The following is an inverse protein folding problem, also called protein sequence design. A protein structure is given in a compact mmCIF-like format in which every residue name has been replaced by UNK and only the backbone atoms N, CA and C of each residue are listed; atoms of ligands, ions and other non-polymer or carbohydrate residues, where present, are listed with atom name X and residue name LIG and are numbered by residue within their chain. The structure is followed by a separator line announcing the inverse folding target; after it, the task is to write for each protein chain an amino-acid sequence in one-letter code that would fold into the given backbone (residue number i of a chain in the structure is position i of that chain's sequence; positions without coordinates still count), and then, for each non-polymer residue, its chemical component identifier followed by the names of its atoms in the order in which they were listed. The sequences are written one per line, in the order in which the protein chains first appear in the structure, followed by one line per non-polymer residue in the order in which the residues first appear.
data_IF_274499779190
#
_entry.id   IF_274499779190
#
_cell.length_a   1.000
_cell.length_b   1.000
_cell.length_c   1.000
_cell.angle_alpha   90.00
_cell.angle_beta   90.00
_cell.angle_gamma   90.00
#
_symmetry.space_group_name_H-M   'P 1'
#
loop_
_entity.id
_entity.type
_entity.pdbx_description
1 polymer ?
#
# COMPACT_ATOMS: atom_id res chain seq x y z
N UNK A 1 -4.37 28.91 -13.55
CA UNK A 1 -4.12 28.04 -14.05
C UNK A 1 -2.96 27.30 -14.29
N UNK A 2 -1.75 28.38 -13.83
CA UNK A 2 -0.20 28.12 -13.52
C UNK A 2 -0.04 27.76 -12.18
N UNK A 3 -0.32 28.16 -11.22
CA UNK A 3 -0.90 27.25 -9.82
C UNK A 3 -0.41 26.24 -9.80
N UNK A 4 -2.30 25.78 -10.26
CA UNK A 4 -2.33 24.69 -10.09
C UNK A 4 -1.63 23.32 -11.12
N UNK A 5 -0.86 23.90 -12.50
CA UNK A 5 -0.74 23.17 -13.19
C UNK A 5 1.08 22.93 -11.65
N UNK A 6 1.89 23.72 -11.43
CA UNK A 6 2.75 24.00 -10.44
C UNK A 6 2.37 22.76 -9.48
N UNK A 7 1.03 22.73 -8.43
CA UNK A 7 0.56 21.92 -7.46
C UNK A 7 0.94 20.21 -7.99
N UNK A 8 0.42 20.34 -9.57
CA UNK A 8 0.25 19.13 -10.18
C UNK A 8 1.81 18.31 -10.35
N UNK A 9 2.51 18.90 -10.64
CA UNK A 9 3.78 18.85 -10.87
C UNK A 9 4.11 18.44 -9.51
N UNK A 10 4.34 18.79 -8.77
CA UNK A 10 4.97 18.66 -6.86
C UNK A 10 4.55 17.66 -6.82
N UNK A 11 3.39 17.29 -6.83
CA UNK A 11 2.22 16.17 -6.49
C UNK A 11 3.21 14.84 -6.90
N UNK A 12 3.45 15.34 -8.43
CA UNK A 12 3.76 13.92 -9.28
C UNK A 12 4.95 13.61 -8.75
N UNK A 13 6.22 14.83 -8.50
CA UNK A 13 7.92 14.47 -8.20
C UNK A 13 7.79 14.05 -7.31
N UNK A 14 7.18 14.51 -5.74
CA UNK A 14 7.37 13.59 -4.80
C UNK A 14 6.41 12.54 -4.69
N UNK A 15 5.25 12.26 -5.23
CA UNK A 15 4.87 10.82 -5.39
C UNK A 15 5.75 9.76 -5.93
N UNK A 16 6.47 10.03 -7.07
CA UNK A 16 7.54 9.36 -7.72
C UNK A 16 9.30 9.41 -6.51
N UNK A 17 9.48 9.96 -6.15
CA UNK A 17 10.76 10.19 -4.88
C UNK A 17 9.87 9.43 -4.15
N UNK A 18 9.23 9.78 -3.45
CA UNK A 18 8.49 8.92 -2.40
C UNK A 18 8.45 7.13 -2.63
N UNK A 19 7.88 6.79 -4.02
CA UNK A 19 8.07 5.61 -4.64
C UNK A 19 9.23 5.02 -4.71
N UNK A 20 10.30 5.42 -5.13
CA UNK A 20 11.86 5.31 -5.46
C UNK A 20 12.19 4.95 -4.05
N UNK A 21 12.20 5.55 -3.44
CA UNK A 21 12.56 5.73 -1.82
C UNK A 21 12.12 4.63 -1.13
N UNK A 22 11.23 3.79 -1.50
CA UNK A 22 10.12 3.32 -0.59
C UNK A 22 10.54 1.53 -1.29
N UNK A 23 10.84 1.88 -2.91
CA UNK A 23 11.00 0.47 -3.65
C UNK A 23 12.64 0.60 -3.17
N UNK A 24 13.55 1.29 -3.35
CA UNK A 24 15.03 1.12 -3.25
C UNK A 24 14.53 0.30 -1.20
N UNK A 25 14.76 0.77 -0.31
CA UNK A 25 15.04 0.51 0.86
C UNK A 25 13.92 -1.08 0.74
N UNK A 26 13.23 -1.30 0.31
CA UNK A 26 12.75 -2.52 0.75
C UNK A 26 13.07 -3.44 -0.18
N UNK A 27 13.49 -3.05 -1.51
CA UNK A 27 14.13 -4.17 -2.16
C UNK A 27 15.89 -4.32 -1.43
N UNK A 28 16.51 -3.53 -0.56
CA UNK A 28 17.97 -3.31 0.13
C UNK A 28 17.19 -4.46 1.00
N UNK A 29 16.14 -4.58 2.01
CA UNK A 29 15.83 -5.07 2.85
C UNK A 29 15.58 -6.83 2.71
N UNK A 30 15.21 -6.78 1.53
CA UNK A 30 14.44 -7.96 0.56
C UNK A 30 15.74 -8.87 0.32
N UNK A 31 16.72 -8.17 -0.25
CA UNK A 31 17.94 -8.83 -1.18
C UNK A 31 17.24 -8.99 -2.68
N UNK A 32 15.66 -8.43 -2.86
CA UNK A 32 15.17 -8.65 -4.18
C UNK A 32 14.59 -7.50 -4.84
N UNK A 33 14.36 -6.72 -5.87
CA UNK A 33 13.48 -6.05 -6.68
C UNK A 33 12.50 -6.43 -5.90
N UNK A 34 11.49 -5.36 -5.45
CA UNK A 34 10.32 -5.28 -4.25
C UNK A 34 9.91 -3.96 -5.37
N UNK A 35 9.05 -4.26 -5.82
CA UNK A 35 8.17 -2.88 -6.42
C UNK A 35 7.24 -2.19 -5.79
N UNK A 36 7.21 -1.18 -4.97
CA UNK A 36 6.03 -0.97 -4.20
C UNK A 36 5.42 0.23 -4.32
N UNK A 37 4.04 0.51 -4.23
CA UNK A 37 3.13 1.60 -4.10
C UNK A 37 2.08 0.68 -4.89
N UNK A 38 0.73 1.40 -4.14
CA UNK A 38 -0.62 1.06 -4.61
C UNK A 38 -0.85 1.04 -5.96
N UNK A 39 -0.32 2.01 -6.83
CA UNK A 39 -0.57 2.31 -8.05
C UNK A 39 0.08 1.25 -8.83
N UNK A 40 -0.35 0.72 -10.42
CA UNK A 40 0.44 0.80 -11.42
C UNK A 40 2.29 1.46 -11.69
N UNK A 41 2.18 2.67 -11.78
CA UNK A 41 3.20 3.27 -12.31
C UNK A 41 3.97 4.24 -11.16
N UNK A 42 4.95 4.12 -11.27
CA UNK A 42 6.03 4.50 -10.28
C UNK A 42 5.95 5.70 -9.52
N UNK A 43 5.12 5.30 -8.90
CA UNK A 43 4.34 6.74 -7.41
C UNK A 43 3.86 5.99 -6.94
N UNK A 44 3.94 7.06 -5.42
CA UNK A 44 3.20 6.56 -4.34
C UNK A 44 2.30 7.91 -3.77
N UNK A 45 1.40 7.93 -4.40
CA UNK A 45 0.63 9.42 -3.75
C UNK A 45 0.36 10.07 -2.37
N UNK A 46 0.73 9.00 -1.64
CA UNK A 46 0.83 9.29 -0.03
C UNK A 46 1.57 10.28 -0.04
N UNK A 47 2.86 10.46 -0.45
CA UNK A 47 4.07 11.00 -0.13
C UNK A 47 4.05 12.56 -1.27
N UNK A 48 3.06 12.60 -2.07
CA UNK A 48 2.80 13.03 -2.84
C UNK A 48 1.63 14.23 -1.88
N UNK A 49 0.74 13.76 -1.50
CA UNK A 49 -0.18 14.16 -0.17
C UNK A 49 0.28 14.92 0.80
N UNK A 50 1.66 13.93 1.21
CA UNK A 50 2.25 14.52 2.65
C UNK A 50 3.09 15.62 2.44
N UNK A 51 4.09 15.70 1.21
CA UNK A 51 4.65 16.53 0.97
C UNK A 51 3.98 18.10 0.59
N UNK A 52 2.94 18.35 -0.19
CA UNK A 52 2.48 19.13 -0.04
C UNK A 52 1.26 19.73 1.20
N UNK A 53 1.20 18.71 2.15
CA UNK A 53 0.42 18.99 3.08
C UNK A 53 1.28 19.93 4.03
N UNK A 54 2.55 19.30 4.18
CA UNK A 54 3.92 19.90 5.03
C UNK A 54 3.81 21.78 4.00
N UNK A 55 4.09 21.37 2.94
CA UNK A 55 4.24 22.85 2.11
C UNK A 55 3.48 24.07 2.09
N UNK A 56 2.20 23.44 2.43
CA UNK A 56 0.72 24.12 2.55
C UNK A 56 0.77 24.80 3.99
N UNK A 57 1.06 23.92 5.02
CA UNK A 57 0.35 24.13 5.92
C UNK A 57 1.62 24.05 7.23
N UNK A 58 2.65 24.20 7.22
CA UNK A 58 3.53 23.42 8.00
C UNK A 58 5.13 24.81 7.41
N UNK A 59 5.38 24.57 6.32
CA UNK A 59 6.39 25.55 5.85
C UNK A 59 6.41 26.97 5.57
N UNK A 60 5.17 27.89 5.97
CA UNK A 60 4.61 29.42 6.69
C UNK A 60 5.59 29.46 7.91
N UNK A 61 5.75 28.70 8.79
CA UNK A 61 6.72 28.57 9.87
C UNK A 61 7.95 28.00 10.15
N UNK A 62 8.54 27.57 8.48
CA UNK A 62 9.68 27.37 8.28
C UNK A 62 11.13 27.66 9.15
N UNK A 63 11.23 29.12 9.60
CA UNK A 63 11.90 30.08 10.63
C UNK A 63 12.02 29.33 11.97
N UNK A 64 11.22 28.69 12.32
CA UNK A 64 11.12 27.95 13.62
C UNK A 64 10.90 26.55 13.33
N UNK A 65 12.59 25.76 12.97
CA UNK A 65 12.92 24.31 13.06
C UNK A 65 11.72 23.60 14.03
N UNK A 66 11.29 23.85 15.45
CA UNK A 66 10.67 22.60 16.04
C UNK A 66 9.63 22.82 15.24
N UNK A 67 9.09 24.05 15.49
CA UNK A 67 7.54 23.92 14.53
C UNK A 67 7.66 22.83 13.43
N UNK A 68 8.74 23.36 12.88
CA UNK A 68 8.53 22.72 11.41
C UNK A 68 8.67 21.11 11.70
N UNK A 69 9.41 20.87 12.41
CA UNK A 69 9.57 19.53 12.31
C UNK A 69 8.37 18.85 13.58
N UNK A 70 7.82 19.21 14.32
CA UNK A 70 6.55 18.84 15.37
C UNK A 70 5.44 18.80 14.58
N UNK A 71 5.35 19.67 13.82
CA UNK A 71 4.21 20.26 13.03
C UNK A 71 4.30 19.54 11.77
N UNK A 72 5.20 18.91 10.93
CA UNK A 72 5.36 17.82 9.90
C UNK A 72 5.02 16.57 10.84
N UNK A 73 5.92 15.89 11.78
CA UNK A 73 5.77 14.81 12.11
C UNK A 73 3.98 14.21 12.87
N UNK A 74 3.35 15.32 13.14
CA UNK A 74 1.94 15.06 13.52
C UNK A 74 1.19 15.28 12.13
N UNK A 75 1.36 15.83 11.32
CA UNK A 75 0.52 16.59 9.86
C UNK A 75 0.74 14.60 8.68
N UNK A 76 1.57 14.00 9.15
CA UNK A 76 2.18 13.00 8.34
C UNK A 76 1.34 11.98 9.43
N UNK A 77 1.80 11.93 10.34
CA UNK A 77 0.97 10.86 11.16
C UNK A 77 -0.48 10.68 10.64
N UNK A 78 -1.18 11.74 11.68
CA UNK A 78 -2.67 12.26 10.69
C UNK A 78 -3.04 11.81 9.30
N UNK A 79 -2.37 11.92 8.45
CA UNK A 79 -2.19 11.79 6.83
C UNK A 79 -2.05 9.91 6.61
N UNK A 80 -0.69 9.58 7.30
CA UNK A 80 -1.14 8.09 7.30
C UNK A 80 -1.82 7.02 8.15
N UNK A 81 -2.45 7.79 9.23
CA UNK A 81 -3.41 7.05 9.75
C UNK A 81 -4.94 7.27 9.10
N UNK A 82 -5.23 8.03 8.61
CA UNK A 82 -6.43 8.59 7.81
C UNK A 82 -6.11 7.65 6.39
N UNK A 83 -5.01 7.55 5.84
CA UNK A 83 -5.04 6.57 4.59
C UNK A 83 -5.33 4.97 5.09
N UNK A 84 -4.19 4.39 6.06
CA UNK A 84 -4.84 3.26 6.17
C UNK A 84 -5.77 2.63 6.55
N UNK A 85 -6.81 3.89 7.80
CA UNK A 85 -8.15 3.44 7.65
C UNK A 85 -9.00 3.63 6.79
N UNK A 86 -8.81 4.41 5.95
CA UNK A 86 -9.35 3.82 4.42
C UNK A 86 -9.31 2.92 3.46
N UNK A 87 -8.07 2.58 3.30
CA UNK A 87 -7.62 1.43 2.85
C UNK A 87 -8.02 0.47 3.55
N UNK A 88 -7.80 0.24 4.76
CA UNK A 88 -8.27 -1.31 5.38
C UNK A 88 -10.25 -1.25 5.04
N UNK A 89 -10.71 0.07 5.31
CA UNK A 89 -12.78 0.16 5.12
C UNK A 89 -12.83 -0.39 3.86
N UNK A 90 -12.21 0.12 2.51
CA UNK A 90 -12.30 -0.51 1.54
C UNK A 90 -11.80 -1.41 0.60
N UNK A 91 -10.94 -1.69 1.50
CA UNK A 91 -10.47 -3.75 0.61
C UNK A 91 -10.33 -4.20 1.72
N UNK A 92 -10.95 -4.46 3.02
CA UNK A 92 -10.44 -4.99 3.91
C UNK A 92 -8.90 -5.45 4.36
N UNK A 93 -8.16 -5.04 3.88
CA UNK A 93 -6.70 -5.23 3.72
C UNK A 93 -6.00 -3.99 4.57
N UNK A 94 -4.69 -4.34 5.14
CA UNK A 94 -4.13 -3.31 5.51
C UNK A 94 -2.09 -3.38 5.00
N UNK A 95 -2.06 -2.65 4.41
CA UNK A 95 -0.57 -2.08 3.52
C UNK A 95 0.73 -2.70 4.16
N UNK A 96 0.54 -2.36 5.74
CA UNK A 96 1.30 -2.44 6.66
C UNK A 96 0.77 -2.44 7.95
N UNK A 97 1.80 -2.74 9.11
CA UNK A 97 1.49 -3.17 10.30
C UNK A 97 2.66 -2.73 11.29
N UNK A 98 2.16 -1.58 12.12
CA UNK A 98 3.11 -1.76 13.08
C UNK A 98 3.00 -1.63 14.47
N UNK A 99 2.07 -2.99 14.76
CA UNK A 99 1.91 -3.49 16.12
C UNK A 99 2.85 -4.02 16.69
N UNK A 100 4.33 -4.17 16.31
CA UNK A 100 5.65 -4.67 16.76
C UNK A 100 6.24 -3.78 17.11
N UNK A 101 5.82 -2.35 16.67
CA UNK A 101 6.86 -1.40 16.75
C UNK A 101 6.07 -0.28 18.27
N UNK A 102 7.07 0.12 18.98
CA UNK A 102 6.40 0.90 20.62
C UNK A 102 5.43 2.14 20.13
N UNK A 103 4.62 2.33 21.36
CA UNK A 103 3.89 3.57 20.71
C UNK A 103 3.02 3.48 19.88
N UNK A 104 2.90 2.44 19.12
CA UNK A 104 1.51 2.70 18.07
C UNK A 104 0.77 2.71 18.29
N UNK A 105 -0.31 3.34 17.16
CA UNK A 105 -2.12 3.35 17.49
C UNK A 105 -2.51 2.58 16.48
N UNK A 106 -3.17 1.08 17.03
CA UNK A 106 -3.99 0.42 16.07
C UNK A 106 -2.92 -0.15 15.49
N UNK A 107 -1.72 -0.37 15.26
CA UNK A 107 -0.88 -0.70 14.23
C UNK A 107 -0.80 -0.38 13.38
N UNK A 108 -1.54 1.20 12.66
CA UNK A 108 -1.37 2.10 11.73
C UNK A 108 -0.56 2.79 12.04
N UNK A 109 -0.07 3.82 12.82
CA UNK A 109 1.08 4.74 12.63
C UNK A 109 1.61 4.44 14.35
N UNK A 110 3.03 4.65 14.34
CA UNK A 110 4.29 4.63 15.16
C UNK A 110 4.91 5.77 15.96
N UNK A 111 4.91 5.81 16.88
CA UNK A 111 5.77 7.60 17.26
C UNK A 111 7.02 7.20 16.93
N UNK A 112 8.06 6.30 16.72
CA UNK A 112 9.03 6.60 16.50
C UNK A 112 9.28 6.78 14.76
N UNK A 113 8.12 5.92 14.18
CA UNK A 113 7.82 6.27 12.66
C UNK A 113 8.08 7.44 12.37
N UNK A 114 6.82 8.60 13.10
CA UNK A 114 6.76 9.92 13.08
C UNK A 114 7.52 10.33 12.96
N UNK A 115 8.44 10.36 13.71
CA UNK A 115 9.35 11.15 13.89
C UNK A 115 10.41 11.02 13.00
N UNK A 116 10.57 9.91 12.60
CA UNK A 116 11.73 9.50 11.19
C UNK A 116 10.97 10.43 9.90
N UNK A 117 9.56 10.33 10.28
CA UNK A 117 9.18 11.41 9.08
C UNK A 117 9.11 12.89 9.02
N UNK A 118 9.00 13.34 10.16
CA UNK A 118 9.29 14.54 10.42
C UNK A 118 10.54 14.85 10.39
N UNK A 119 11.58 14.53 10.56
CA UNK A 119 13.21 14.61 10.21
C UNK A 119 13.22 14.84 8.47
N UNK A 120 12.53 13.52 7.97
CA UNK A 120 12.51 13.64 6.59
C UNK A 120 11.91 14.96 6.14
N UNK A 121 10.55 15.43 6.62
CA UNK A 121 9.83 16.75 6.02
C UNK A 121 10.92 18.14 6.06
N UNK A 122 11.55 18.21 7.40
CA UNK A 122 12.53 19.22 7.47
C UNK A 122 13.43 19.26 6.60
N UNK A 123 14.12 17.80 6.38
CA UNK A 123 15.29 17.73 5.14
C UNK A 123 14.37 18.33 3.67
N UNK A 124 13.28 18.01 3.94
CA UNK A 124 12.49 18.17 2.28
C UNK A 124 12.23 19.60 2.12
N UNK A 125 11.96 19.98 2.95
CA UNK A 125 11.52 21.70 2.98
C UNK A 125 12.46 22.60 3.26
N UNK A 126 13.64 21.87 3.66
CA UNK A 126 14.74 23.23 3.50
C UNK A 126 15.99 22.85 2.63
N UNK A 127 16.29 21.34 2.24
CA UNK A 127 16.98 21.28 0.85
C UNK A 127 16.23 21.25 0.37
N UNK A 128 15.46 19.80 0.07
CA UNK A 128 15.31 19.42 -1.65
C UNK A 128 14.55 20.16 -2.22
N UNK A 129 13.04 20.84 -1.71
CA UNK A 129 12.53 21.52 -2.39
C UNK A 129 12.22 22.98 -2.86
N UNK A 130 13.92 23.69 -2.44
CA UNK A 130 14.59 24.55 -3.37
C UNK A 130 14.68 24.31 -4.90
N UNK A 131 15.50 23.14 -4.82
CA UNK A 131 15.93 22.49 -5.96
C UNK A 131 14.61 21.95 -6.65
N UNK A 132 13.82 21.14 -6.38
CA UNK A 132 12.09 20.82 -7.01
C UNK A 132 11.62 21.79 -7.53
N UNK A 133 11.60 23.04 -6.55
CA UNK A 133 10.82 24.39 -7.32
C UNK A 133 11.48 24.96 -8.50
N UNK A 134 13.20 24.78 -8.70
CA UNK A 134 13.52 25.19 -10.08
C UNK A 134 13.45 24.19 -11.08
N UNK A 135 12.97 22.94 -10.78
CA UNK A 135 12.71 21.92 -11.97
C UNK A 135 11.33 21.81 -11.67
N UNK A 136 10.27 22.56 -11.22
CA UNK A 136 9.25 22.74 -11.17
C UNK A 136 8.86 23.79 -12.21
N UNK A 137 9.60 24.94 -12.35
CA UNK A 137 9.45 26.00 -12.90
C UNK A 137 9.89 26.03 -14.44
N UNK A 138 11.36 24.98 -14.77
CA UNK A 138 12.06 24.89 -15.71
C UNK A 138 10.66 24.12 -16.85
N UNK A 139 10.11 22.74 -15.84
CA UNK A 139 9.31 22.47 -16.48
C UNK A 139 7.84 22.65 -17.17
N UNK A 140 7.52 24.19 -16.07
CA UNK A 140 6.11 24.42 -16.23
C UNK A 140 6.28 25.86 -17.71
N UNK A 141 7.90 26.33 -17.74
CA UNK A 141 7.93 27.20 -19.09
C UNK A 141 8.23 26.60 -19.96
N UNK A 142 8.65 25.38 -19.83
CA UNK A 142 8.80 24.59 -21.35
C UNK A 142 7.43 23.52 -21.84
N UNK A 143 6.97 23.26 -20.86
CA UNK A 143 5.73 22.26 -21.46
C UNK A 143 4.11 22.92 -20.82
N UNK A 144 4.44 24.37 -20.56
CA UNK A 144 3.06 25.11 -19.60
C UNK A 144 2.29 23.71 -19.00
N UNK A 145 0.79 24.20 -19.54
CA UNK A 145 -0.33 23.36 -18.53
C UNK A 145 -0.28 21.87 -19.06
N UNK A 146 0.27 21.67 -20.36
CA UNK A 146 -0.21 20.37 -21.19
C UNK A 146 0.39 19.10 -19.99
N UNK A 147 1.81 19.18 -19.59
CA UNK A 147 2.78 18.00 -19.07
C UNK A 147 1.53 17.89 -17.41
N UNK A 148 0.85 18.95 -16.95
CA UNK A 148 -0.08 18.66 -15.80
C UNK A 148 -1.43 17.59 -16.21
N UNK A 149 -1.35 18.00 -17.30
CA UNK A 149 -2.77 17.24 -17.40
C UNK A 149 -2.72 16.37 -18.05
N UNK A 150 -1.64 16.22 -18.96
CA UNK A 150 -1.00 14.25 -18.95
C UNK A 150 -1.04 13.20 -17.84
N UNK A 151 -0.31 14.00 -17.36
CA UNK A 151 0.06 13.51 -15.23
C UNK A 151 -1.36 13.25 -14.86
N UNK A 152 -2.22 14.18 -14.46
CA UNK A 152 -3.14 14.06 -14.19
C UNK A 152 -4.05 12.91 -15.29
N UNK A 153 -4.08 12.90 -16.28
CA UNK A 153 -5.23 11.60 -17.28
C UNK A 153 -3.99 10.24 -16.91
N UNK A 154 -2.85 10.06 -16.72
CA UNK A 154 -2.43 9.05 -16.53
C UNK A 154 -2.70 8.35 -15.46
N UNK A 155 -2.62 9.09 -14.54
CA UNK A 155 -2.84 9.18 -13.20
C UNK A 155 -3.84 8.52 -12.49
N UNK A 156 -5.10 9.25 -13.27
CA UNK A 156 -6.21 9.00 -13.09
C UNK A 156 -6.12 7.65 -13.40
N UNK A 157 -6.32 7.10 -14.84
CA UNK A 157 -6.66 5.91 -15.24
C UNK A 157 -6.05 4.71 -14.62
N UNK A 158 -4.80 5.43 -14.54
CA UNK A 158 -3.92 4.32 -13.54
C UNK A 158 -4.82 3.90 -11.92
N UNK A 159 -5.25 4.73 -11.41
CA UNK A 159 -6.11 4.80 -10.36
C UNK A 159 -7.47 3.84 -10.40
N UNK A 160 -7.97 4.18 -11.78
CA UNK A 160 -9.06 3.72 -11.76
C UNK A 160 -9.39 2.12 -12.08
N UNK A 161 -7.89 2.16 -13.49
CA UNK A 161 -7.29 0.29 -13.27
C UNK A 161 -7.13 -0.33 -12.08
N UNK A 162 -6.36 0.64 -10.86
CA UNK A 162 -5.89 -0.34 -10.08
C UNK A 162 -7.36 -0.47 -9.01
N UNK A 163 -8.33 0.36 -8.88
CA UNK A 163 -9.61 0.85 -8.22
C UNK A 163 -10.63 -0.95 -8.35
N UNK A 164 -10.54 -0.75 -10.10
CA UNK A 164 -11.54 -1.82 -10.23
C UNK A 164 -10.69 -3.42 -10.23
N UNK A 165 -9.10 -3.45 -10.36
CA UNK A 165 -8.51 -4.69 -9.49
C UNK A 165 -8.82 -4.82 -8.23
N UNK A 166 -8.94 -4.04 -7.37
CA UNK A 166 -8.39 -4.15 -5.97
C UNK A 166 -9.99 -4.60 -5.58
N UNK A 167 -11.25 -4.46 -6.05
CA UNK A 167 -12.17 -4.62 -5.95
C UNK A 167 -12.50 -6.23 -6.51
N UNK A 168 -12.09 -6.53 -7.37
CA UNK A 168 -11.79 -8.36 -7.34
C UNK A 168 -11.23 -8.97 -6.80
N UNK A 169 -9.95 -8.09 -6.37
CA UNK A 169 -9.34 -8.91 -5.21
C UNK A 169 -9.85 -9.28 -3.78
N UNK A 170 -10.80 -8.13 -3.28
CA UNK A 170 -11.11 -7.97 -2.01
C UNK A 170 -12.58 -8.98 -2.27
N UNK A 171 -13.23 -9.38 -3.50
CA UNK A 171 -14.61 -10.34 -4.05
C UNK A 171 -13.73 -12.20 -3.60
N UNK A 172 -12.29 -11.86 -4.38
CA UNK A 172 -11.87 -13.30 -4.36
C UNK A 172 -11.45 -13.46 -3.19
N UNK A 173 -10.74 -12.91 -2.09
CA UNK A 173 -10.39 -12.98 -0.82
C UNK A 173 -11.54 -12.94 0.24
N UNK A 174 -12.73 -12.78 -0.12
CA UNK A 174 -14.07 -13.08 1.03
C UNK A 174 -14.44 -14.67 0.19
N UNK A 175 -14.77 -15.01 -1.11
CA UNK A 175 -15.05 -16.19 -1.61
C UNK A 175 -14.11 -17.17 -1.13
N UNK A 176 -12.23 -16.59 -1.12
CA UNK A 176 -11.57 -17.99 -0.39
C UNK A 176 -11.73 -18.23 1.10
N UNK A 177 -12.09 -17.14 1.95
CA UNK A 177 -12.90 -17.35 3.33
C UNK A 177 -14.29 -17.80 3.39
N UNK A 178 -14.88 -17.39 2.31
CA UNK A 178 -16.37 -18.80 2.69
C UNK A 178 -16.34 -20.36 2.12
N UNK A 179 -15.21 -20.58 1.08
CA UNK A 179 -15.08 -21.92 0.78
C UNK A 179 -14.25 -22.65 1.68
N UNK A 180 -13.44 -21.73 2.54
CA UNK A 180 -12.56 -22.36 3.58
C UNK A 180 -13.87 -22.69 4.99
N UNK A 181 -14.53 -22.35 4.96
CA UNK A 181 -15.76 -22.19 6.02
C UNK A 181 -16.42 -23.86 5.65
N UNK A 182 -16.80 -23.32 4.46
CA UNK A 182 -17.26 -24.63 4.43
C UNK A 182 -17.41 -25.85 4.19
N UNK A 183 -15.77 -25.68 4.09
CA UNK A 183 -15.07 -26.93 4.03
C UNK A 183 -14.91 -27.55 5.26
N UNK A 184 -14.67 -26.62 6.25
CA UNK A 184 -14.48 -26.96 8.07
C UNK A 184 -15.93 -27.14 8.35
N UNK A 185 -16.93 -27.19 7.61
CA UNK A 185 -18.19 -27.70 8.35
C UNK A 185 -18.72 -28.98 8.12
N UNK A 186 -18.34 -29.24 6.63
CA UNK A 186 -18.44 -30.64 5.88
C UNK A 186 -17.28 -31.56 6.54
N UNK A 187 -16.60 -30.89 6.51
CA UNK A 187 -15.19 -31.71 7.73
C UNK A 187 -15.61 -32.00 9.08
N UNK A 188 -16.44 -31.18 9.97
CA UNK A 188 -16.89 -31.93 11.02
C UNK A 188 -18.10 -33.03 10.49
N UNK A 189 -18.77 -32.65 9.95
CA UNK A 189 -20.06 -33.27 9.87
C UNK A 189 -19.47 -34.99 9.33
N UNK A 190 -18.33 -35.00 8.61
CA UNK A 190 -17.91 -36.12 8.08
C UNK A 190 -17.04 -36.89 9.06
N UNK A 191 -16.68 -36.36 10.17
CA UNK A 191 -16.16 -37.32 11.22
C UNK A 191 -17.10 -37.18 12.27
N UNK A 192 -18.31 -36.88 12.32
CA UNK A 192 -19.48 -37.13 13.15
C UNK A 192 -19.77 -38.98 11.86
N UNK A 193 -20.16 -38.73 10.85
CA UNK A 193 -20.14 -40.09 10.24
C UNK A 193 -18.55 -41.00 10.35
N UNK A 194 -18.24 -41.93 11.04
CA UNK A 194 -17.02 -42.99 10.87
C UNK A 194 -16.43 -43.43 9.70
N UNK A 195 -15.37 -42.37 9.49
CA UNK A 195 -14.51 -43.37 8.58
C UNK A 195 -13.30 -42.65 8.95
N UNK A 196 -12.26 -42.85 9.26
CA UNK A 196 -10.91 -42.51 10.01
C UNK A 196 -9.74 -42.76 9.00
N UNK A 197 -9.48 -43.72 7.97
CA UNK A 197 -8.15 -44.00 7.12
C UNK A 197 -7.95 -42.82 5.71
N UNK A 198 -9.10 -42.89 5.45
CA UNK A 198 -8.72 -42.26 3.96
C UNK A 198 -9.25 -40.15 3.58
N UNK A 199 -8.82 -39.89 5.19
CA UNK A 199 -9.20 -38.30 5.49
C UNK A 199 -7.77 -37.24 5.09
N UNK A 200 -6.83 -38.14 5.36
CA UNK A 200 -5.54 -37.56 5.17
C UNK A 200 -4.89 -37.14 3.80
N UNK A 201 -5.11 -37.81 2.72
CA UNK A 201 -5.03 -37.62 1.62
C UNK A 201 -5.80 -37.07 0.55
N UNK A 202 -6.95 -37.24 0.93
CA UNK A 202 -8.66 -36.46 -0.03
C UNK A 202 -8.40 -34.63 1.31
N UNK A 203 -7.94 -34.66 1.73
CA UNK A 203 -7.48 -33.25 2.68
C UNK A 203 -6.10 -32.60 1.68
N UNK A 204 -5.39 -33.15 1.36
CA UNK A 204 -4.30 -33.13 0.78
C UNK A 204 -4.63 -32.64 -0.59
N UNK A 205 -5.12 -33.46 -0.98
CA UNK A 205 -5.79 -32.97 -2.64
C UNK A 205 -6.74 -32.31 -2.73
N UNK A 206 -8.10 -31.93 -1.96
CA UNK A 206 -8.18 -30.93 -1.95
C UNK A 206 -8.02 -29.91 -2.03
N UNK A 207 -7.28 -29.77 -0.65
CA UNK A 207 -5.89 -28.43 -0.78
C UNK A 207 -5.18 -27.85 -2.07
N UNK A 208 -4.63 -29.23 -2.48
CA UNK A 208 -4.27 -28.86 -4.32
C UNK A 208 -4.85 -28.23 -5.35
N UNK A 209 -5.80 -28.94 -5.36
CA UNK A 209 -6.86 -28.39 -6.15
C UNK A 209 -7.07 -27.14 -6.14
N UNK A 210 -7.67 -26.76 -4.86
CA UNK A 210 -8.34 -25.37 -4.34
C UNK A 210 -6.95 -24.19 -4.45
N UNK A 211 -5.39 -24.78 -4.39
CA UNK A 211 -4.88 -23.64 -4.84
C UNK A 211 -4.67 -23.71 -6.05
N UNK A 212 -4.27 -24.28 -6.58
CA UNK A 212 -4.29 -24.36 -8.66
C UNK A 212 -5.43 -23.83 -8.75
N UNK A 213 -6.67 -23.57 -7.82
CA UNK A 213 -8.24 -23.32 -8.54
C UNK A 213 -7.97 -21.53 -8.40
N UNK A 214 -7.42 -21.42 -7.20
CA UNK A 214 -7.64 -19.93 -6.69
C UNK A 214 -5.92 -19.29 -7.70
N UNK A 215 -4.91 -19.59 -7.39
CA UNK A 215 -4.02 -19.29 -8.32
C UNK A 215 -4.10 -18.74 -9.81
N UNK A 216 -4.54 -19.48 -10.54
CA UNK A 216 -5.41 -19.18 -11.75
C UNK A 216 -6.57 -17.99 -11.44
N UNK A 217 -7.04 -17.21 -10.63
CA UNK A 217 -8.07 -16.53 -10.53
C UNK A 217 -7.39 -15.12 -9.86
N UNK A 218 -5.94 -15.36 -10.00
CA UNK A 218 -5.40 -13.65 -9.26
C UNK A 218 -4.86 -13.21 -10.83
N UNK A 219 -5.24 -11.92 -11.12
CA UNK A 219 -4.41 -11.36 -11.97
C UNK A 219 -3.10 -10.62 -11.73
N UNK A 220 -2.61 -9.75 -12.31
CA UNK A 220 -0.93 -9.25 -12.01
C UNK A 220 -0.65 -8.37 -11.11
N UNK A 221 -1.83 -7.60 -11.25
CA UNK A 221 -1.43 -6.18 -9.74
C UNK A 221 -2.29 -7.47 -8.61
N UNK A 222 -2.85 -7.85 -8.71
CA UNK A 222 -3.42 -8.66 -7.26
C UNK A 222 -1.76 -9.81 -6.46
N UNK A 223 -1.24 -9.99 -7.71
CA UNK A 223 0.12 -11.10 -7.59
C UNK A 223 1.12 -10.00 -6.63
N UNK A 224 1.08 -9.07 -7.28
CA UNK A 224 2.07 -7.76 -7.57
C UNK A 224 1.91 -7.74 -5.76
N UNK A 225 0.27 -7.79 -5.23
CA UNK A 225 0.19 -7.10 -3.64
C UNK A 225 0.37 -7.98 -2.94
N UNK A 226 0.45 -9.12 -3.25
CA UNK A 226 0.60 -10.71 -2.13
C UNK A 226 2.25 -10.75 -1.96
N UNK A 227 2.68 -10.12 -3.51
CA UNK A 227 4.50 -10.11 -3.20
C UNK A 227 4.84 -9.32 -2.85
N UNK A 228 4.87 -8.69 -2.88
CA UNK A 228 5.68 -7.20 -2.47
C UNK A 228 5.12 -6.46 -1.08
N UNK A 229 4.06 -7.15 -0.25
CA UNK A 229 3.64 -6.29 0.84
C UNK A 229 3.54 -7.06 1.66
N UNK A 230 4.88 -7.92 2.46
CA UNK A 230 4.76 -8.69 3.06
C UNK A 230 4.49 -9.03 4.71
N UNK A 231 3.81 -7.91 5.16
CA UNK A 231 2.85 -7.14 6.02
C UNK A 231 1.41 -7.30 5.94
N UNK A 232 0.65 -7.22 4.68
CA UNK A 232 -0.74 -7.60 4.27
C UNK A 232 -1.30 -8.08 4.95
N UNK A 233 -2.56 -7.62 5.98
CA UNK A 233 -3.23 -8.52 6.70
C UNK A 233 -4.54 -8.09 6.26
N UNK A 234 -5.73 -9.42 6.65
CA UNK A 234 -6.50 -8.80 5.59
C UNK A 234 -7.64 -8.93 7.67
N UNK A 235 -8.39 -8.25 7.12
CA UNK A 235 -9.31 -7.70 8.33
C UNK A 235 -10.85 -7.73 7.52
N UNK A 236 -11.49 -8.11 8.67
CA UNK A 236 -13.07 -8.04 8.67
C UNK A 236 -13.31 -9.55 7.67
N UNK A 237 -12.85 -10.37 7.44
CA UNK A 237 -12.40 -11.57 6.36
C UNK A 237 -12.85 -12.68 7.90
N UNK A 238 -13.96 -13.60 7.15
CA UNK A 238 -14.20 -15.08 7.74
C UNK A 238 -12.79 -15.98 7.36
N UNK A 239 -12.03 -16.67 8.55
CA UNK A 239 -10.77 -17.61 8.24
C UNK A 239 -9.70 -16.99 7.79
N UNK A 240 -9.37 -15.70 8.39
CA UNK A 240 -8.54 -14.97 7.57
C UNK A 240 -7.13 -15.13 7.95
N UNK A 241 -6.73 -15.95 8.86
CA UNK A 241 -5.27 -16.74 9.57
C UNK A 241 -5.44 -17.78 7.97
N UNK A 242 -6.13 -18.38 7.53
CA UNK A 242 -6.02 -19.49 6.99
C UNK A 242 -5.95 -19.35 5.51
N UNK A 243 -6.87 -18.07 5.39
CA UNK A 243 -6.62 -17.47 3.85
C UNK A 243 -5.19 -16.78 3.55
N UNK A 244 -4.75 -16.62 4.69
CA UNK A 244 -3.37 -15.44 5.08
C UNK A 244 -2.37 -16.68 4.44
N UNK A 245 -2.64 -18.09 5.00
CA UNK A 245 -1.56 -18.58 4.63
C UNK A 245 -1.48 -19.15 3.16
N UNK A 246 -3.08 -19.24 2.41
CA UNK A 246 -3.12 -19.42 1.42
C UNK A 246 -2.25 -18.69 0.46
N UNK A 247 -2.34 -17.37 0.69
CA UNK A 247 -1.78 -16.36 -0.15
C UNK A 247 -0.62 -16.33 0.26
N UNK A 248 0.23 -17.18 1.12
CA UNK A 248 1.63 -17.11 1.28
C UNK A 248 2.34 -18.19 0.76
N UNK A 249 1.54 -19.20 0.91
CA UNK A 249 1.64 -20.52 -0.06
C UNK A 249 1.85 -20.16 -1.62
N UNK A 250 0.39 -19.03 -1.83
CA UNK A 250 0.88 -19.04 -3.29
C UNK A 250 1.84 -18.28 -4.23
N UNK A 251 2.37 -17.31 -3.06
CA UNK A 251 3.53 -16.45 -3.27
C UNK A 251 4.78 -17.15 -3.24
N UNK A 252 5.02 -18.38 -2.58
CA UNK A 252 6.53 -19.15 -2.89
C UNK A 252 6.41 -20.33 -4.13
N UNK A 253 5.62 -20.73 -4.73
CA UNK A 253 5.39 -21.19 -6.09
C UNK A 253 5.68 -20.48 -7.35
N UNK A 254 5.48 -19.12 -7.05
CA UNK A 254 5.93 -17.70 -8.07
C UNK A 254 7.30 -17.92 -8.43
N UNK A 255 8.20 -18.20 -7.46
CA UNK A 255 9.48 -17.89 -7.96
C UNK A 255 10.31 -19.37 -8.73
#
# INVERSE_FOLDING_TARGET
MEKMSQVILLFFIYSFIGWLWETVYCSLKAKKFVYRGFLVGPYCPIYGFGVLSVLYFVEPFENNLLVLYVGSAVLVTILEYVTSYGLEKLFHASWWDYHDVPFNLNGRVALPVSLFWGLGCVLIVKVIQPEIAKVVSFLQATFGNYLALCIVIVMGLDLIYTLLNMQGFKKLITEMGQTLETNQQEFKQRLNTKMEIATADWQKLKERTKKEHFQNRLNFQQRRFINNYPKLTLKNIKNSKEVRHLLEDLKNKGQ
#
